data_IF_556313362462
#
_entry.id   IF_556313362462
#
_cell.length_a   1.000
_cell.length_b   1.000
_cell.length_c   1.000
_cell.angle_alpha   90.00
_cell.angle_beta   90.00
_cell.angle_gamma   90.00
#
_symmetry.space_group_name_H-M   'P 1'
#
loop_
_entity.id
_entity.type
_entity.pdbx_description
1 polymer ?
#
# COMPACT_ATOMS: atom_id res chain seq x y z
N UNK A 1 6.12 10.57 13.28
CA UNK A 1 6.46 9.15 12.36
C UNK A 1 8.25 9.46 12.04
N UNK A 2 8.67 8.51 11.84
CA UNK A 2 9.94 8.70 11.66
C UNK A 2 10.77 7.39 10.47
N UNK A 3 11.56 7.49 9.69
CA UNK A 3 11.83 6.26 8.48
C UNK A 3 13.78 5.76 9.74
N UNK A 4 13.77 4.59 9.63
CA UNK A 4 14.93 4.18 10.09
C UNK A 4 14.92 2.62 9.21
N UNK A 5 16.52 2.50 8.80
CA UNK A 5 17.08 1.05 8.55
C UNK A 5 17.42 0.45 9.37
N UNK A 6 16.33 -0.69 9.56
CA UNK A 6 15.85 -2.12 10.99
C UNK A 6 16.14 -3.02 10.09
N UNK A 7 17.47 -4.27 10.93
CA UNK A 7 16.86 -5.42 9.70
C UNK A 7 16.82 -5.56 8.53
N UNK A 8 17.58 -4.81 7.79
CA UNK A 8 17.89 -5.27 6.40
C UNK A 8 17.10 -4.01 5.61
N UNK A 9 15.58 -3.64 6.09
CA UNK A 9 15.45 -3.12 5.57
C UNK A 9 14.58 -1.13 6.13
N UNK A 10 14.00 -0.55 5.00
CA UNK A 10 13.47 0.56 5.93
C UNK A 10 12.16 0.44 6.20
N UNK A 11 11.88 1.07 7.36
CA UNK A 11 11.21 0.51 8.21
C UNK A 11 10.27 2.50 8.79
N UNK A 12 9.03 2.23 8.74
CA UNK A 12 7.97 3.78 9.31
C UNK A 12 7.79 3.47 10.83
N UNK A 13 8.26 4.01 11.32
CA UNK A 13 7.89 3.88 12.50
C UNK A 13 7.19 5.31 13.49
N UNK A 14 5.73 5.15 14.24
CA UNK A 14 4.46 5.91 14.24
C UNK A 14 4.40 5.29 15.62
N UNK A 15 3.23 6.11 16.31
CA UNK A 15 2.42 5.81 17.74
C UNK A 15 1.52 4.96 16.93
N UNK A 16 0.48 3.70 17.65
CA UNK A 16 -0.41 3.41 17.18
C UNK A 16 -1.68 4.10 17.97
N UNK A 17 -2.71 3.43 17.81
CA UNK A 17 -4.35 3.75 18.17
C UNK A 17 -3.85 3.83 20.26
N UNK A 18 -2.98 2.63 20.88
CA UNK A 18 -3.13 2.88 21.76
C UNK A 18 -1.89 4.02 22.08
N UNK A 19 -1.50 4.82 21.61
CA UNK A 19 -0.01 4.81 21.87
C UNK A 19 1.35 4.60 21.87
N UNK A 20 1.05 3.08 21.84
CA UNK A 20 3.02 2.31 21.70
C UNK A 20 3.49 2.68 19.91
N UNK A 21 4.47 2.33 20.51
CA UNK A 21 5.67 2.46 18.97
C UNK A 21 5.31 1.61 18.62
N UNK A 22 5.00 1.56 17.04
CA UNK A 22 4.79 0.85 15.86
C UNK A 22 5.40 0.73 14.86
N UNK A 23 6.16 -0.26 13.97
CA UNK A 23 6.82 0.16 12.64
C UNK A 23 5.96 -0.60 11.99
N UNK A 24 5.94 -0.59 10.66
CA UNK A 24 5.96 -1.38 9.59
C UNK A 24 6.96 -0.86 7.85
N UNK A 25 7.18 -2.13 7.15
CA UNK A 25 7.72 -1.56 5.98
C UNK A 25 7.78 -0.63 5.21
N UNK A 26 8.22 0.35 4.68
CA UNK A 26 8.00 1.38 4.04
C UNK A 26 7.32 0.92 2.76
N UNK A 27 7.81 -0.20 2.07
CA UNK A 27 7.19 -0.65 0.77
C UNK A 27 5.59 -0.36 0.65
N UNK A 28 5.32 -0.50 2.20
CA UNK A 28 3.67 -1.18 2.34
C UNK A 28 2.96 0.54 2.41
N UNK A 29 3.99 1.58 2.78
CA UNK A 29 3.48 3.17 2.87
C UNK A 29 3.55 3.87 2.12
N UNK A 30 2.90 4.80 1.77
CA UNK A 30 3.00 6.06 0.79
C UNK A 30 4.09 7.15 1.38
N UNK A 31 4.69 6.80 2.17
CA UNK A 31 6.45 7.18 2.00
C UNK A 31 7.75 6.34 1.03
N UNK A 32 7.00 5.19 0.63
CA UNK A 32 8.06 4.65 -0.15
C UNK A 32 7.50 5.43 -1.22
N UNK A 33 9.36 5.57 -1.76
CA UNK A 33 9.04 5.54 -3.39
C UNK A 33 8.23 4.95 -4.29
N UNK A 34 7.23 5.31 -5.58
CA UNK A 34 6.23 4.90 -6.73
C UNK A 34 7.60 3.78 -7.08
N UNK A 35 7.03 2.72 -7.10
CA UNK A 35 7.51 1.26 -7.49
C UNK A 35 7.92 1.44 -9.30
N UNK A 36 8.67 1.17 -9.65
CA UNK A 36 9.75 1.82 -11.35
C UNK A 36 8.45 1.02 -11.95
N UNK A 37 8.17 -0.09 -11.83
CA UNK A 37 7.39 -0.79 -12.35
C UNK A 37 5.64 -0.51 -12.65
N UNK A 38 5.47 -0.29 -11.85
CA UNK A 38 3.70 0.82 -11.19
C UNK A 38 4.17 1.97 -12.24
N UNK A 39 5.09 2.37 -12.20
CA UNK A 39 5.18 3.83 -12.63
C UNK A 39 5.19 3.60 -14.23
N UNK A 40 5.91 3.33 -14.56
CA UNK A 40 6.02 2.29 -16.13
C UNK A 40 4.68 1.50 -16.55
N UNK A 41 4.21 1.03 -15.94
CA UNK A 41 2.81 0.05 -16.47
C UNK A 41 2.58 1.45 -16.40
N UNK A 42 1.69 2.28 -15.75
CA UNK A 42 1.15 3.16 -16.19
C UNK A 42 -0.58 3.29 -16.58
N UNK A 43 -0.98 2.26 -15.33
CA UNK A 43 -2.06 1.78 -15.80
C UNK A 43 -2.72 0.78 -16.85
N UNK A 44 -1.79 -0.07 -17.05
CA UNK A 44 -2.00 -1.08 -18.30
C UNK A 44 -1.64 -2.63 -17.76
N UNK A 45 -1.30 -1.98 -16.69
CA UNK A 45 -1.57 -3.85 -15.74
C UNK A 45 -3.02 -4.01 -16.00
N UNK A 46 -3.25 -5.25 -16.27
CA UNK A 46 -4.42 -6.29 -16.14
C UNK A 46 -4.86 -6.31 -14.65
N UNK A 47 -5.91 -6.88 -14.12
CA UNK A 47 -5.95 -6.69 -13.06
C UNK A 47 -5.80 -5.87 -11.75
N UNK A 48 -4.79 -4.79 -11.99
CA UNK A 48 -4.69 -3.69 -10.95
C UNK A 48 -5.76 -3.96 -9.57
N UNK A 49 -5.19 -3.80 -8.51
CA UNK A 49 -5.91 -3.68 -7.00
C UNK A 49 -6.81 -2.82 -7.43
N UNK A 50 -7.24 -1.75 -7.69
CA UNK A 50 -8.48 -1.01 -7.90
C UNK A 50 -9.01 -1.26 -8.95
N UNK A 51 -8.79 -1.80 -10.01
CA UNK A 51 -9.93 -2.55 -10.83
C UNK A 51 -10.30 -3.21 -10.65
N UNK A 52 -9.70 -4.09 -9.32
CA UNK A 52 -10.40 -5.57 -8.93
C UNK A 52 -11.39 -5.24 -8.00
N UNK A 53 -10.90 -4.24 -6.99
CA UNK A 53 -11.73 -3.46 -5.78
C UNK A 53 -13.09 -3.10 -6.43
N UNK A 54 -12.70 -2.38 -7.62
CA UNK A 54 -14.08 -1.85 -8.51
C UNK A 54 -14.88 -3.10 -8.96
N UNK A 55 -14.44 -3.97 -9.81
CA UNK A 55 -15.38 -5.50 -10.23
C UNK A 55 -15.81 -5.75 -8.96
N UNK A 56 -15.05 -5.76 -7.87
CA UNK A 56 -16.08 -6.51 -6.19
C UNK A 56 -16.89 -5.31 -6.31
N UNK A 57 -17.28 -4.38 -6.14
CA UNK A 57 -18.02 -3.44 -6.32
C UNK A 57 -19.66 -3.74 -7.05
N UNK A 58 -19.11 -3.33 -8.42
CA UNK A 58 -20.30 -3.76 -9.51
C UNK A 58 -20.71 -5.20 -9.04
N UNK A 59 -19.79 -6.20 -8.90
CA UNK A 59 -20.77 -7.79 -8.94
C UNK A 59 -21.71 -7.35 -7.71
N UNK A 60 -21.32 -6.28 -6.24
CA UNK A 60 -22.27 -6.44 -4.90
C UNK A 60 -23.08 -5.90 -5.43
N UNK A 61 -23.39 -4.53 -6.57
CA UNK A 61 -24.73 -4.37 -7.12
C UNK A 61 -25.68 -5.09 -7.71
N UNK A 62 -24.72 -6.06 -8.78
CA UNK A 62 -25.44 -7.05 -9.77
C UNK A 62 -26.09 -7.93 -9.33
N UNK A 63 -25.93 -8.06 -7.52
CA UNK A 63 -26.25 -9.21 -6.81
C UNK A 63 -27.71 -8.88 -5.86
N UNK A 64 -27.73 -7.63 -6.30
CA UNK A 64 -28.86 -7.02 -5.28
C UNK A 64 -30.22 -6.95 -5.92
#
# INVERSE_FOLDING_TARGET
MSVHQTWGEYRVFYADDDGALAAMPVTWTDVAEPDPFVTLASGRAYCRLSDLLRLCAVIAEARR
#
